data_IF_101057874530
#
_entry.id   IF_101057874530
#
_cell.length_a   1.000
_cell.length_b   1.000
_cell.length_c   1.000
_cell.angle_alpha   90.00
_cell.angle_beta   90.00
_cell.angle_gamma   90.00
#
_symmetry.space_group_name_H-M   'P 1'
#
loop_
_entity.id
_entity.type
_entity.pdbx_description
1 polymer ?
#
# COMPACT_ATOMS: atom_id res chain seq x y z
N UNK A 1 -45.73 -34.26 -52.03
CA UNK A 1 -45.33 -35.81 -52.14
C UNK A 1 -44.88 -35.56 -53.75
N UNK A 2 -43.50 -35.84 -54.22
CA UNK A 2 -42.78 -36.75 -53.85
C UNK A 2 -41.20 -36.74 -53.56
N UNK A 3 -40.65 -37.18 -52.67
CA UNK A 3 -39.05 -37.22 -51.99
C UNK A 3 -38.60 -38.41 -53.76
N UNK A 4 -37.16 -38.08 -53.65
CA UNK A 4 -35.56 -38.33 -53.04
C UNK A 4 -34.91 -38.37 -54.11
N UNK A 5 -33.59 -37.25 -54.40
CA UNK A 5 -32.26 -38.10 -54.74
C UNK A 5 -31.21 -37.57 -53.85
N UNK A 6 -30.46 -37.92 -53.19
CA UNK A 6 -29.34 -37.56 -52.64
C UNK A 6 -28.35 -38.90 -53.30
N UNK A 7 -27.10 -38.56 -53.72
CA UNK A 7 -25.90 -38.56 -53.37
C UNK A 7 -24.78 -38.10 -54.29
N UNK A 8 -24.09 -37.57 -54.42
CA UNK A 8 -22.77 -37.01 -54.46
C UNK A 8 -21.80 -36.30 -53.50
N UNK A 9 -20.90 -37.34 -53.23
CA UNK A 9 -19.81 -37.40 -51.73
C UNK A 9 -18.86 -37.30 -52.58
N UNK A 10 -17.85 -36.27 -52.25
CA UNK A 10 -16.27 -36.51 -52.38
C UNK A 10 -15.73 -35.23 -51.29
N UNK A 11 -14.70 -35.46 -50.54
CA UNK A 11 -14.63 -34.56 -49.19
C UNK A 11 -13.34 -33.56 -49.77
N UNK A 12 -12.99 -32.59 -49.62
CA UNK A 12 -12.29 -31.41 -49.12
C UNK A 12 -12.13 -30.57 -48.26
N UNK A 13 -11.43 -31.42 -47.25
CA UNK A 13 -10.98 -30.69 -45.67
C UNK A 13 -10.39 -29.53 -46.24
N UNK A 14 -10.68 -28.29 -45.82
CA UNK A 14 -9.84 -26.63 -45.77
C UNK A 14 -10.32 -26.44 -44.37
N UNK A 15 -9.41 -26.79 -43.52
CA UNK A 15 -9.57 -26.19 -41.59
C UNK A 15 -9.01 -24.86 -41.55
N UNK A 16 -10.16 -24.36 -41.41
CA UNK A 16 -10.39 -22.55 -40.83
C UNK A 16 -9.10 -22.48 -40.15
N UNK A 17 -7.87 -21.80 -40.43
CA UNK A 17 -7.39 -20.69 -38.64
C UNK A 17 -8.07 -20.05 -38.51
N UNK A 18 -8.22 -20.17 -36.78
CA UNK A 18 -8.67 -18.91 -36.20
C UNK A 18 -7.83 -17.77 -36.60
N UNK A 19 -8.58 -16.63 -36.71
CA UNK A 19 -8.59 -15.03 -36.85
C UNK A 19 -7.15 -14.71 -35.73
N UNK A 20 -6.20 -14.04 -35.83
CA UNK A 20 -5.49 -13.54 -35.38
C UNK A 20 -6.03 -12.65 -34.23
N UNK A 21 -6.60 -12.58 -33.43
CA UNK A 21 -6.83 -11.86 -32.59
C UNK A 21 -5.83 -11.21 -32.33
N UNK A 22 -6.03 -9.43 -32.63
CA UNK A 22 -5.18 -8.64 -32.30
C UNK A 22 -4.83 -8.39 -30.70
N UNK A 23 -3.81 -9.01 -30.45
CA UNK A 23 -3.59 -8.61 -28.56
C UNK A 23 -2.79 -7.65 -28.71
N UNK A 24 -3.74 -6.52 -28.24
CA UNK A 24 -3.48 -4.98 -27.85
C UNK A 24 -2.79 -5.68 -26.68
N UNK A 25 -1.45 -5.66 -26.38
CA UNK A 25 -0.63 -5.76 -25.02
C UNK A 25 -0.73 -4.73 -24.68
N UNK A 26 -1.80 -4.58 -23.88
CA UNK A 26 -2.20 -3.98 -22.71
C UNK A 26 -0.86 -3.91 -21.53
N UNK A 27 0.09 -3.05 -21.88
CA UNK A 27 1.17 -2.62 -20.36
C UNK A 27 0.38 -1.93 -19.68
N UNK A 28 0.96 -2.13 -18.32
CA UNK A 28 -0.03 -2.18 -17.36
C UNK A 28 0.65 -0.35 -17.27
N UNK A 29 -0.29 0.57 -16.95
CA UNK A 29 0.31 1.66 -16.59
C UNK A 29 1.25 2.35 -15.08
N UNK A 30 1.08 1.13 -14.66
CA UNK A 30 1.88 1.15 -12.94
C UNK A 30 2.88 0.00 -13.32
N UNK A 31 3.26 -0.75 -14.75
CA UNK A 31 4.52 -1.20 -14.50
C UNK A 31 4.62 -1.61 -16.13
N UNK A 32 6.15 -2.10 -16.47
CA UNK A 32 6.44 -2.07 -17.75
C UNK A 32 6.45 -2.87 -18.34
N UNK A 33 5.57 -4.11 -17.89
CA UNK A 33 4.78 -5.50 -18.00
C UNK A 33 3.54 -5.98 -18.83
N UNK A 34 3.79 -6.39 -19.28
CA UNK A 34 2.05 -6.87 -19.93
C UNK A 34 1.03 -7.19 -18.69
N UNK A 35 -0.26 -6.81 -18.79
CA UNK A 35 -1.01 -6.67 -17.95
C UNK A 35 -1.45 -8.19 -17.67
N UNK A 36 -1.46 -9.21 -18.09
CA UNK A 36 -1.51 -10.72 -18.04
C UNK A 36 -0.71 -11.57 -16.82
N UNK A 37 0.71 -11.01 -16.82
CA UNK A 37 1.71 -11.17 -15.81
C UNK A 37 1.35 -10.77 -14.85
N UNK A 38 0.78 -10.06 -14.25
CA UNK A 38 0.37 -9.39 -13.07
C UNK A 38 -0.59 -10.30 -12.28
N UNK A 39 -0.38 -10.62 -11.12
CA UNK A 39 -1.20 -11.22 -10.41
C UNK A 39 -2.19 -10.40 -9.65
N UNK A 40 -3.60 -11.12 -10.40
CA UNK A 40 -4.52 -10.69 -10.15
C UNK A 40 -5.28 -9.95 -8.41
N UNK A 41 -4.78 -11.23 -7.95
CA UNK A 41 -5.13 -10.82 -6.29
C UNK A 41 -4.25 -9.52 -5.58
N UNK A 42 -3.38 -9.06 -6.29
CA UNK A 42 -2.36 -8.25 -6.22
C UNK A 42 -2.80 -6.85 -6.73
N UNK A 43 -3.61 -6.35 -7.83
CA UNK A 43 -4.17 -5.89 -8.58
C UNK A 43 -5.62 -5.27 -7.67
N UNK A 44 -6.15 -6.11 -7.14
CA UNK A 44 -7.77 -6.10 -6.23
C UNK A 44 -6.82 -5.75 -4.78
N UNK A 45 -5.85 -5.66 -4.68
CA UNK A 45 -5.61 -5.16 -3.01
C UNK A 45 -4.77 -3.61 -3.45
N UNK A 46 -4.27 -3.29 -4.61
CA UNK A 46 -3.48 -2.25 -4.92
C UNK A 46 -4.57 -1.28 -5.18
N UNK A 47 -5.76 -1.61 -6.21
CA UNK A 47 -6.82 -0.69 -6.29
C UNK A 47 -8.23 -1.21 -5.51
N UNK A 48 -7.94 -1.76 -3.69
CA UNK A 48 -8.70 -1.61 -2.84
C UNK A 48 -9.00 -0.18 -2.78
N UNK A 49 -10.07 0.59 -2.11
CA UNK A 49 -10.15 1.58 -1.19
C UNK A 49 -10.04 1.85 0.18
N UNK A 50 -9.48 2.82 0.10
CA UNK A 50 -9.65 3.00 1.89
C UNK A 50 -10.51 2.43 2.87
N UNK A 51 -10.40 1.82 3.31
CA UNK A 51 -11.71 1.28 4.54
C UNK A 51 -11.10 1.74 5.47
N UNK A 52 -12.22 1.45 6.48
CA UNK A 52 -11.95 1.94 8.16
C UNK A 52 -11.27 0.54 8.57
N UNK A 53 -11.33 -0.65 8.22
CA UNK A 53 -10.98 -1.61 8.38
C UNK A 53 -8.99 -1.64 8.47
N UNK A 54 -9.04 -0.56 7.68
CA UNK A 54 -7.60 -0.55 6.91
C UNK A 54 -6.97 0.54 7.62
N UNK A 55 -7.41 1.16 8.37
CA UNK A 55 -7.32 2.32 9.01
C UNK A 55 -7.57 2.01 10.28
N UNK A 56 -8.44 0.74 11.12
CA UNK A 56 -8.39 0.10 12.16
C UNK A 56 -7.03 -0.73 12.06
N UNK A 57 -6.40 -1.27 11.29
CA UNK A 57 -5.36 -2.12 10.78
C UNK A 57 -4.40 -1.27 11.15
N UNK A 58 -4.01 -0.31 10.76
CA UNK A 58 -2.79 0.51 10.59
C UNK A 58 -2.49 0.81 12.33
N UNK A 59 -3.93 1.32 12.65
CA UNK A 59 -3.51 1.70 14.32
C UNK A 59 -2.85 0.94 15.47
N UNK A 60 -3.85 -0.34 14.95
CA UNK A 60 -3.07 -1.44 16.03
C UNK A 60 -1.60 -2.26 15.92
N UNK A 61 -1.10 -2.45 14.33
CA UNK A 61 -0.47 -1.98 13.50
C UNK A 61 0.92 -0.95 14.62
N UNK A 62 0.99 0.09 13.71
CA UNK A 62 1.84 1.41 14.74
C UNK A 62 1.85 0.97 16.20
N UNK A 63 0.66 0.66 17.11
CA UNK A 63 0.69 0.76 18.38
C UNK A 63 1.24 -0.40 18.57
N UNK A 64 0.94 -1.65 17.84
CA UNK A 64 1.83 -3.14 18.34
C UNK A 64 3.46 -3.08 17.97
N UNK A 65 4.02 -2.27 17.24
CA UNK A 65 5.30 -1.97 16.96
C UNK A 65 5.72 -1.29 18.19
N UNK A 66 5.22 0.19 18.15
CA UNK A 66 5.61 1.43 19.28
C UNK A 66 5.60 0.48 20.73
N UNK A 67 4.41 0.28 20.97
CA UNK A 67 3.94 -0.49 22.65
C UNK A 67 4.57 -1.59 22.95
N UNK A 68 4.50 -2.59 21.46
CA UNK A 68 4.41 -4.26 22.31
C UNK A 68 3.29 -4.85 22.42
N UNK A 69 3.38 -6.07 22.17
CA UNK A 69 2.21 -7.13 22.42
C UNK A 69 1.32 -6.81 23.83
N UNK A 70 2.28 -6.12 25.10
CA UNK A 70 1.53 -5.97 26.48
C UNK A 70 0.96 -4.84 26.52
N UNK A 71 1.44 -4.14 25.24
CA UNK A 71 0.42 -2.69 25.54
C UNK A 71 -1.16 -3.01 25.16
N UNK A 72 -1.87 -3.69 24.47
CA UNK A 72 -2.86 -4.33 24.08
C UNK A 72 -4.09 -3.82 25.25
N UNK A 73 -4.51 -3.65 26.91
CA UNK A 73 -5.03 -2.94 27.28
C UNK A 73 -5.01 -1.73 27.32
N UNK A 74 -4.52 -0.93 26.23
CA UNK A 74 -4.03 0.94 25.69
C UNK A 74 -5.06 1.48 25.31
N UNK A 75 -6.31 0.97 24.22
CA UNK A 75 -7.58 1.43 23.43
C UNK A 75 -8.01 2.62 24.20
N UNK A 76 -8.12 2.50 25.47
CA UNK A 76 -8.44 3.71 26.42
C UNK A 76 -7.70 4.60 26.91
N UNK A 77 -6.76 5.00 26.23
CA UNK A 77 -5.59 5.99 26.55
C UNK A 77 -5.54 6.99 25.24
N UNK A 78 -6.05 8.58 26.24
CA UNK A 78 -6.28 9.85 25.67
C UNK A 78 -5.64 9.63 24.26
N UNK A 79 -3.88 9.39 24.07
CA UNK A 79 -3.41 9.33 23.18
C UNK A 79 -3.66 8.33 21.86
N UNK A 80 -4.26 7.39 22.66
CA UNK A 80 -4.72 6.46 21.15
C UNK A 80 -5.47 7.18 20.48
N UNK A 81 -6.54 8.23 21.10
CA UNK A 81 -7.70 8.41 20.48
C UNK A 81 -6.88 9.64 19.57
N UNK A 82 -6.17 10.34 20.18
CA UNK A 82 -5.44 11.46 19.00
C UNK A 82 -4.40 10.64 18.04
N UNK A 83 -4.43 9.77 17.86
CA UNK A 83 -3.21 9.00 17.15
C UNK A 83 -4.41 8.60 16.04
N UNK A 84 -5.16 7.47 16.17
CA UNK A 84 -6.24 7.43 15.47
C UNK A 84 -6.65 8.41 14.31
N UNK A 85 -7.43 10.04 15.07
CA UNK A 85 -7.74 11.13 14.40
C UNK A 85 -6.50 11.59 13.76
N UNK A 86 -5.09 11.38 13.88
CA UNK A 86 -3.97 11.92 13.03
C UNK A 86 -3.78 10.43 11.83
N UNK A 87 -3.59 9.37 12.30
CA UNK A 87 -4.14 8.37 11.03
C UNK A 87 -4.84 8.71 9.86
N UNK A 88 -6.21 8.84 10.38
CA UNK A 88 -7.44 9.23 9.68
C UNK A 88 -7.37 10.40 8.98
N UNK A 89 -6.49 11.73 9.49
CA UNK A 89 -6.23 12.69 8.54
C UNK A 89 -5.44 12.65 7.74
N UNK A 90 -4.34 11.85 7.94
CA UNK A 90 -3.20 11.51 6.83
C UNK A 90 -3.52 10.40 6.23
N UNK A 91 -4.33 9.73 6.40
CA UNK A 91 -4.90 8.40 4.88
C UNK A 91 -5.53 9.40 4.12
N UNK A 92 -6.51 9.99 4.45
CA UNK A 92 -7.62 11.19 3.57
C UNK A 92 -6.61 11.64 2.57
N UNK A 93 -5.64 11.96 2.69
CA UNK A 93 -4.73 12.38 1.18
C UNK A 93 -3.38 11.38 0.56
N UNK A 94 -3.76 9.89 1.18
CA UNK A 94 -2.69 8.67 1.06
C UNK A 94 -3.46 7.86 0.06
N UNK A 95 -2.72 7.29 -0.76
CA UNK A 95 -3.24 5.85 -1.83
C UNK A 95 -3.43 4.90 -1.01
N UNK A 96 -4.29 3.35 -0.79
CA UNK A 96 -3.88 2.04 -0.85
C UNK A 96 -2.19 1.74 -0.39
N UNK A 97 -2.08 1.90 -1.87
CA UNK A 97 -0.25 1.54 -2.21
C UNK A 97 0.50 1.74 -1.27
N UNK A 98 0.55 3.02 -0.89
CA UNK A 98 1.34 3.52 -0.22
C UNK A 98 1.13 3.13 1.31
N UNK A 99 -0.05 3.15 1.55
CA UNK A 99 -0.23 2.50 3.44
C UNK A 99 0.30 0.94 3.49
N UNK A 100 -0.31 0.36 2.51
CA UNK A 100 0.53 -1.41 2.36
C UNK A 100 1.64 -1.17 2.71
N UNK A 101 2.82 -0.39 1.75
CA UNK A 101 3.72 -0.45 1.72
C UNK A 101 4.53 0.43 3.40
N UNK A 102 3.61 1.16 3.60
CA UNK A 102 3.92 1.84 5.04
C UNK A 102 3.95 0.72 6.48
N UNK A 103 3.23 0.07 5.96
CA UNK A 103 2.79 -1.47 7.11
C UNK A 103 4.46 -2.09 7.13
N UNK A 104 4.59 -1.96 5.60
CA UNK A 104 6.05 -3.01 5.66
C UNK A 104 7.34 -2.49 6.13
N UNK A 105 6.89 -0.67 5.79
CA UNK A 105 8.80 -0.37 6.19
C UNK A 105 8.12 -0.45 8.55
N UNK A 106 6.73 -0.53 8.81
CA UNK A 106 6.46 -0.43 10.47
C UNK A 106 7.12 -1.75 10.83
N UNK A 107 6.92 -2.51 10.12
CA UNK A 107 7.08 -4.56 10.32
C UNK A 107 8.51 -4.52 10.58
N UNK A 108 9.01 -3.98 9.84
CA UNK A 108 10.83 -4.13 9.49
C UNK A 108 11.54 -2.63 10.44
N UNK A 109 10.48 -2.02 11.03
CA UNK A 109 11.50 -1.16 12.03
C UNK A 109 11.02 -1.46 13.32
N UNK A 110 10.22 -2.52 13.42
CA UNK A 110 9.26 -2.71 15.27
C UNK A 110 10.79 -3.10 16.03
N UNK A 111 12.26 -3.67 15.73
CA UNK A 111 12.82 -3.60 16.81
C UNK A 111 13.21 -1.94 17.35
N UNK A 112 13.54 -1.33 16.48
CA UNK A 112 14.09 -0.51 16.60
C UNK A 112 13.26 0.77 17.40
N UNK A 113 11.89 0.59 16.85
CA UNK A 113 10.81 1.63 17.53
C UNK A 113 10.85 1.31 19.17
N UNK A 114 10.74 0.27 19.57
CA UNK A 114 10.30 -0.08 20.76
C UNK A 114 12.15 0.55 21.90
N UNK A 115 13.26 1.19 21.64
CA UNK A 115 14.28 1.59 21.79
C UNK A 115 13.81 2.63 22.46
N UNK A 116 13.23 3.46 21.30
CA UNK A 116 13.02 4.79 21.27
C UNK A 116 11.94 5.38 22.52
N UNK A 117 10.91 4.57 22.58
CA UNK A 117 9.68 4.83 24.16
C UNK A 117 10.64 4.45 25.34
N UNK A 118 11.78 3.94 25.13
CA UNK A 118 12.33 3.73 26.57
C UNK A 118 13.35 5.14 26.70
N UNK A 119 13.67 5.67 26.04
CA UNK A 119 14.37 6.70 25.40
C UNK A 119 13.78 8.14 26.72
N UNK A 120 12.55 7.77 27.06
CA UNK A 120 11.74 8.75 27.85
C UNK A 120 10.92 9.77 26.76
N UNK A 121 10.84 9.81 25.25
CA UNK A 121 10.20 10.26 24.37
C UNK A 121 8.71 10.17 24.73
N UNK A 122 7.78 10.83 24.58
CA UNK A 122 6.51 10.90 24.85
C UNK A 122 5.78 9.67 23.93
N UNK A 123 4.57 9.03 24.23
CA UNK A 123 4.41 8.11 23.28
C UNK A 123 3.38 8.49 22.29
N UNK A 124 2.58 9.24 22.03
CA UNK A 124 1.90 10.41 21.10
C UNK A 124 2.86 10.41 20.07
N UNK A 125 4.78 11.17 20.60
CA UNK A 125 5.11 11.49 19.45
C UNK A 125 5.65 10.30 18.97
N UNK A 126 6.10 9.34 19.41
CA UNK A 126 6.58 8.17 19.13
C UNK A 126 5.91 7.31 18.11
N UNK A 127 4.54 7.29 18.38
CA UNK A 127 3.84 6.80 17.26
C UNK A 127 3.16 7.81 15.95
N UNK A 128 2.98 8.80 16.31
CA UNK A 128 3.11 9.69 15.04
C UNK A 128 4.17 9.67 14.16
N UNK A 129 5.24 9.75 14.84
CA UNK A 129 7.22 9.59 14.25
C UNK A 129 7.41 8.15 13.11
N UNK A 130 6.94 7.15 14.34
CA UNK A 130 6.86 5.83 13.44
C UNK A 130 6.08 5.75 12.20
N UNK A 131 4.74 5.78 12.48
CA UNK A 131 3.44 5.53 11.53
C UNK A 131 4.36 6.82 9.95
N UNK A 132 4.45 8.16 10.46
CA UNK A 132 4.06 9.01 9.62
C UNK A 132 5.59 9.00 8.73
N UNK A 133 7.06 8.25 9.13
CA UNK A 133 8.15 8.41 8.98
C UNK A 133 7.76 7.05 7.67
N UNK A 134 7.07 5.93 7.88
CA UNK A 134 7.01 4.66 7.43
C UNK A 134 6.50 5.30 6.31
N UNK A 135 5.30 6.23 5.89
CA UNK A 135 4.51 6.60 5.07
C UNK A 135 5.18 7.65 3.98
N UNK A 136 6.15 8.38 4.73
CA UNK A 136 6.56 9.23 4.04
C UNK A 136 7.92 8.31 3.22
N UNK A 137 8.64 7.60 3.29
CA UNK A 137 9.32 6.41 2.86
C UNK A 137 8.70 5.88 1.83
N UNK A 138 7.32 5.27 2.34
CA UNK A 138 6.41 4.57 1.82
C UNK A 138 6.19 5.52 -0.07
N UNK A 139 6.22 6.58 0.53
CA UNK A 139 5.28 7.45 -0.59
C UNK A 139 6.60 7.93 -1.47
N UNK A 140 7.69 8.21 -0.97
CA UNK A 140 8.85 8.29 -2.00
C UNK A 140 9.42 7.20 -2.83
N UNK A 141 8.89 6.26 -2.07
CA UNK A 141 9.78 4.41 -3.14
C UNK A 141 8.68 4.38 -3.95
N UNK A 142 7.34 4.66 -4.10
CA UNK A 142 6.41 4.39 -4.93
C UNK A 142 6.14 5.69 -5.49
N UNK A 143 6.22 6.64 -5.55
CA UNK A 143 6.05 8.05 -6.38
C UNK A 143 7.39 8.24 -7.31
N UNK A 144 7.27 8.14 -8.03
CA UNK A 144 8.77 8.58 -8.90
C UNK A 144 9.29 9.40 -9.00
N UNK A 145 8.17 10.80 -8.15
CA UNK A 145 8.29 12.28 -7.83
C UNK A 145 9.02 12.27 -6.63
N UNK A 146 10.15 12.64 -6.77
CA UNK A 146 10.96 13.09 -5.49
C UNK A 146 10.59 14.45 -4.94
N UNK A 147 9.43 14.49 -4.17
CA UNK A 147 9.25 15.45 -3.28
C UNK A 147 10.16 15.56 -2.39
N UNK A 148 11.10 16.91 -2.13
CA UNK A 148 12.46 17.04 -1.83
C UNK A 148 12.26 17.91 -0.37
N UNK A 149 12.53 16.71 0.66
CA UNK A 149 12.52 16.93 1.74
C UNK A 149 11.79 18.66 2.67
N UNK A 150 11.64 19.61 1.89
CA UNK A 150 11.26 20.21 2.43
C UNK A 150 9.65 20.73 2.35
N UNK A 151 9.52 20.11 1.41
CA UNK A 151 7.93 19.67 0.97
C UNK A 151 6.92 19.09 1.95
N UNK A 152 7.75 18.01 2.91
CA UNK A 152 7.31 17.28 4.06
C UNK A 152 7.19 18.18 5.38
N UNK A 153 8.39 18.80 5.38
CA UNK A 153 8.49 19.77 7.04
C UNK A 153 7.17 20.42 6.53
N UNK A 154 6.51 21.11 5.36
CA UNK A 154 5.27 22.18 5.70
C UNK A 154 3.74 21.51 5.55
N UNK A 155 4.63 20.01 5.45
CA UNK A 155 2.64 19.45 5.58
C UNK A 155 2.23 18.99 7.42
N UNK A 156 3.10 18.90 7.93
CA UNK A 156 3.83 17.95 9.07
C UNK A 156 3.37 19.47 10.61
N UNK A 157 4.38 20.16 10.03
CA UNK A 157 4.35 21.63 11.28
C UNK A 157 5.45 21.70 12.69
N UNK A 158 5.36 19.89 13.13
CA UNK A 158 6.11 19.96 13.88
C UNK A 158 7.34 18.76 14.01
N UNK A 159 7.59 19.10 12.31
CA UNK A 159 8.93 17.56 12.76
C UNK A 159 9.98 19.03 11.76
N UNK A 160 10.96 19.51 11.86
CA UNK A 160 12.33 19.58 11.73
C UNK A 160 12.84 19.18 10.33
N UNK A 161 13.62 19.66 9.66
CA UNK A 161 14.66 19.04 8.67
C UNK A 161 15.44 17.69 8.66
N UNK A 162 15.59 17.91 10.12
CA UNK A 162 17.01 16.92 10.43
C UNK A 162 16.36 15.84 11.09
N UNK A 163 14.89 15.65 11.08
CA UNK A 163 14.13 14.11 12.01
C UNK A 163 14.14 13.42 10.76
N UNK A 164 13.66 14.10 9.72
CA UNK A 164 13.78 13.76 8.25
C UNK A 164 14.80 12.50 7.56
N UNK A 165 15.60 13.09 7.97
CA UNK A 165 17.08 12.26 7.98
C UNK A 165 17.25 11.32 8.56
N UNK A 166 17.04 11.31 10.11
CA UNK A 166 17.42 10.94 11.47
C UNK A 166 16.29 9.12 11.08
N UNK A 167 14.86 9.54 10.20
CA UNK A 167 13.49 8.48 10.30
C UNK A 167 14.46 7.90 9.23
N UNK A 168 14.77 7.98 8.11
CA UNK A 168 15.74 7.86 7.17
C UNK A 168 16.95 6.87 7.82
N UNK A 169 17.42 7.07 8.37
CA UNK A 169 18.80 6.27 8.54
C UNK A 169 18.33 5.18 10.16
N UNK A 170 17.19 5.75 10.33
CA UNK A 170 16.85 4.30 11.32
C UNK A 170 16.08 3.91 11.27
N UNK A 171 15.28 4.01 9.92
CA UNK A 171 14.81 2.42 9.19
C UNK A 171 15.47 1.68 8.29
#
# INVERSE_FOLDING_TARGET
MYKLSISQLEFGHSVMLPSSSSSSSYIHPASLVHSSLHSPLLLQLVDAKMSIQLIRYVVDCVSTAVIGRRGRSSSRRPEMVKFATFVVNVLTRATTPIVLASLVYINRAKPHLHFCVLGGEALEHALNRAFLGALIIASKYLNDFTLHNKHWAMCTGILGTDLVGLIERDI
#
